data_IF_980862624126
#
_entry.id   IF_980862624126
#
_cell.length_a   1.000
_cell.length_b   1.000
_cell.length_c   1.000
_cell.angle_alpha   90.00
_cell.angle_beta   90.00
_cell.angle_gamma   90.00
#
_symmetry.space_group_name_H-M   'P 1'
#
loop_
_entity.id
_entity.type
_entity.pdbx_description
1 polymer ?
#
# COMPACT_ATOMS: atom_id res chain seq x y z
N UNK A 1 3.35 -11.11 19.72
CA UNK A 1 2.67 -10.72 19.49
C UNK A 1 2.48 -11.11 19.01
N UNK A 2 2.16 -11.58 18.72
CA UNK A 2 2.37 -11.32 17.72
C UNK A 2 1.17 -10.94 17.45
N UNK A 3 1.35 -10.51 17.39
CA UNK A 3 0.40 -10.17 16.75
C UNK A 3 -0.34 -11.43 16.37
N UNK A 4 -1.19 -11.74 16.20
CA UNK A 4 -1.81 -12.49 15.63
C UNK A 4 -2.00 -12.30 14.11
N UNK A 5 -1.91 -12.92 13.47
CA UNK A 5 -2.04 -12.92 12.79
C UNK A 5 -3.49 -12.63 12.40
N UNK A 6 -3.59 -11.00 11.44
CA UNK A 6 -4.75 -10.91 10.71
C UNK A 6 -5.17 -11.41 10.28
N UNK A 7 -6.49 -12.03 10.72
CA UNK A 7 -7.28 -12.92 9.21
C UNK A 7 -7.72 -11.59 8.20
N UNK A 8 -7.28 -11.41 7.21
CA UNK A 8 -7.62 -10.73 6.40
C UNK A 8 -9.02 -11.02 5.26
N UNK A 9 -9.25 -12.46 5.13
CA UNK A 9 -10.31 -12.77 4.88
C UNK A 9 -11.44 -12.62 5.28
N UNK A 10 -11.43 -12.66 6.38
CA UNK A 10 -12.60 -12.40 7.50
C UNK A 10 -12.62 -10.71 7.63
N UNK A 11 -11.61 -10.16 7.92
CA UNK A 11 -11.83 -8.58 7.35
C UNK A 11 -12.52 -8.30 6.15
N UNK A 12 -12.36 -8.98 4.80
CA UNK A 12 -12.90 -8.90 3.87
C UNK A 12 -14.34 -8.66 3.91
N UNK A 13 -15.09 -10.28 4.36
CA UNK A 13 -15.87 -9.87 4.28
C UNK A 13 -16.64 -8.70 5.53
N UNK A 14 -16.03 -8.58 6.18
CA UNK A 14 -16.58 -7.07 7.12
C UNK A 14 -16.51 -6.43 6.38
N UNK A 15 -15.68 -6.48 5.70
CA UNK A 15 -14.97 -5.01 4.81
C UNK A 15 -15.97 -4.51 4.04
N UNK A 16 -17.01 -5.28 3.80
CA UNK A 16 -18.40 -5.00 2.91
C UNK A 16 -18.49 -3.46 3.89
N UNK A 17 -18.29 -3.46 4.56
CA UNK A 17 -18.36 -1.75 5.46
C UNK A 17 -17.32 -0.93 4.57
N UNK A 18 -18.08 0.26 4.65
CA UNK A 18 -17.26 1.06 3.59
C UNK A 18 -15.91 1.36 3.65
N UNK A 19 -15.14 1.90 3.26
CA UNK A 19 -13.79 1.66 3.31
C UNK A 19 -13.12 2.77 4.53
N UNK A 20 -14.54 3.77 4.62
CA UNK A 20 -14.37 5.45 5.60
C UNK A 20 -14.51 4.33 6.88
N UNK A 21 -15.76 3.76 7.35
CA UNK A 21 -15.28 2.98 8.30
C UNK A 21 -14.44 2.52 8.83
N UNK A 22 -13.60 1.70 7.83
CA UNK A 22 -12.73 0.97 8.29
C UNK A 22 -11.31 1.79 8.59
N UNK A 23 -11.12 2.98 7.79
CA UNK A 23 -10.47 3.70 8.33
C UNK A 23 -10.21 4.62 9.50
N UNK A 24 -11.59 4.47 9.91
CA UNK A 24 -11.83 5.36 11.48
C UNK A 24 -11.42 4.44 12.55
N UNK A 25 -11.57 3.27 12.34
CA UNK A 25 -11.15 1.94 13.52
C UNK A 25 -9.50 1.52 13.07
N UNK A 26 -8.56 2.34 12.09
CA UNK A 26 -7.51 1.76 12.02
C UNK A 26 -6.78 2.14 13.38
N UNK A 27 -5.42 1.44 14.13
CA UNK A 27 -5.09 1.77 14.57
C UNK A 27 -3.45 1.42 14.18
N UNK A 28 -2.47 2.00 14.89
CA UNK A 28 -1.31 2.41 14.21
C UNK A 28 -0.44 0.79 13.96
N UNK A 29 -1.04 -0.25 14.66
CA UNK A 29 -0.48 -1.37 14.65
C UNK A 29 -1.63 -2.16 13.69
N UNK A 30 -2.48 -1.74 13.02
CA UNK A 30 -3.36 -1.94 11.99
C UNK A 30 -2.60 -2.07 10.90
N UNK A 31 -1.80 -0.53 10.73
CA UNK A 31 -1.04 -0.28 9.45
C UNK A 31 0.18 -0.95 9.11
N UNK A 32 0.90 -1.73 10.40
CA UNK A 32 1.57 -2.58 9.89
C UNK A 32 1.46 -3.81 9.11
N UNK A 33 0.50 -4.22 9.74
CA UNK A 33 0.10 -5.51 8.79
C UNK A 33 -0.52 -5.18 7.53
N UNK A 34 -1.58 -4.00 7.53
CA UNK A 34 -2.27 -3.93 6.43
C UNK A 34 -1.11 -3.11 5.05
N UNK A 35 -0.09 -2.50 5.46
CA UNK A 35 1.11 -2.00 4.59
C UNK A 35 1.61 -3.12 4.25
N UNK A 36 2.36 -4.06 5.27
CA UNK A 36 2.82 -5.78 4.68
C UNK A 36 2.02 -6.59 3.43
N UNK A 37 0.47 -6.34 4.12
CA UNK A 37 -0.09 -7.17 2.61
C UNK A 37 -0.07 -6.48 1.53
N UNK A 38 -0.37 -4.79 1.47
CA UNK A 38 -0.28 -3.98 0.20
C UNK A 38 0.79 -4.46 -0.68
N UNK A 39 1.77 -4.63 0.04
CA UNK A 39 3.22 -5.01 -0.45
C UNK A 39 3.04 -6.50 -0.95
N UNK A 40 3.01 -7.40 -0.26
CA UNK A 40 2.57 -8.44 -0.68
C UNK A 40 1.71 -9.05 -1.99
N UNK A 41 0.47 -8.16 -1.45
CA UNK A 41 -0.67 -8.15 -3.15
C UNK A 41 -0.05 -7.63 -4.38
N UNK A 42 1.17 -6.44 -4.06
CA UNK A 42 1.65 -5.62 -5.51
C UNK A 42 2.60 -6.85 -5.51
N UNK A 43 3.57 -7.75 -5.30
CA UNK A 43 4.05 -8.41 -5.60
C UNK A 43 3.42 -10.01 -6.42
N UNK A 44 2.35 -10.18 -5.65
CA UNK A 44 1.82 -10.94 -6.57
C UNK A 44 1.43 -10.60 -8.06
N UNK A 45 0.73 -9.49 -7.64
CA UNK A 45 0.02 -8.91 -9.30
C UNK A 45 1.14 -8.92 -9.75
N UNK A 46 2.63 -8.47 -9.49
CA UNK A 46 3.66 -8.28 -10.65
C UNK A 46 4.15 -9.18 -11.17
N UNK A 47 4.70 -10.44 -10.63
CA UNK A 47 4.00 -11.84 -11.29
C UNK A 47 3.61 -12.20 -12.36
N UNK A 48 2.41 -11.36 -12.69
CA UNK A 48 1.60 -11.94 -13.54
C UNK A 48 1.94 -10.94 -14.79
N UNK A 49 2.50 -10.06 -14.69
CA UNK A 49 2.98 -9.23 -15.25
C UNK A 49 3.63 -9.34 -16.85
N UNK A 50 3.26 -9.67 -18.00
CA UNK A 50 4.01 -10.31 -19.12
C UNK A 50 5.86 -9.27 -19.11
N UNK A 51 7.08 -9.16 -19.04
CA UNK A 51 7.88 -8.96 -18.56
C UNK A 51 8.38 -8.85 -20.59
N UNK A 52 8.34 -7.32 -20.53
CA UNK A 52 9.25 -6.36 -21.82
C UNK A 52 9.67 -5.24 -21.43
N UNK A 53 10.20 -4.78 -22.64
CA UNK A 53 11.10 -3.15 -22.24
C UNK A 53 10.21 -2.79 -21.72
N UNK A 54 8.90 -2.64 -21.94
CA UNK A 54 8.23 -1.20 -21.44
C UNK A 54 8.31 -1.59 -20.09
N UNK A 55 7.30 -2.82 -19.94
CA UNK A 55 7.24 -3.27 -18.15
C UNK A 55 7.19 -3.35 -17.47
N UNK A 56 9.34 -3.68 -17.98
CA UNK A 56 10.20 -4.29 -16.96
C UNK A 56 10.77 -2.96 -15.96
N UNK A 57 10.90 -1.53 -16.42
CA UNK A 57 10.80 -0.32 -16.34
C UNK A 57 9.26 -0.13 -15.03
N UNK A 58 8.37 -0.41 -15.48
CA UNK A 58 7.34 -0.46 -14.83
C UNK A 58 7.06 -1.29 -13.28
N UNK A 59 7.54 -2.68 -13.98
CA UNK A 59 7.79 -3.74 -12.68
C UNK A 59 8.51 -3.10 -11.49
N UNK A 60 9.85 -2.82 -11.72
CA UNK A 60 10.89 -2.09 -11.12
C UNK A 60 10.45 -1.16 -10.03
N UNK A 61 9.89 -0.24 -10.99
CA UNK A 61 9.65 1.36 -9.77
C UNK A 61 8.28 0.55 -9.00
N UNK A 62 7.20 -0.06 -9.42
CA UNK A 62 6.03 -1.03 -8.37
C UNK A 62 6.40 -1.41 -8.14
N UNK A 63 7.21 -2.37 -7.23
CA UNK A 63 7.71 -2.93 -6.81
C UNK A 63 8.84 -2.33 -5.10
N UNK A 64 9.32 -1.26 -6.10
CA UNK A 64 9.77 -0.31 -4.96
C UNK A 64 9.04 0.57 -4.43
N UNK A 65 7.79 1.34 -4.92
CA UNK A 65 7.43 1.90 -4.32
C UNK A 65 6.42 1.14 -3.45
N UNK A 66 5.93 0.02 -3.98
CA UNK A 66 4.61 -0.67 -3.06
C UNK A 66 5.14 -1.34 -1.76
N UNK A 67 6.41 -1.86 -2.02
CA UNK A 67 7.07 -2.48 -0.93
C UNK A 67 7.67 -1.29 0.28
N UNK A 68 8.07 -0.34 -0.36
CA UNK A 68 8.32 0.99 0.61
C UNK A 68 7.22 1.17 1.26
N UNK A 69 6.05 1.14 1.35
CA UNK A 69 5.10 1.62 2.12
C UNK A 69 4.96 1.28 3.04
N UNK A 70 5.30 -0.15 3.34
CA UNK A 70 5.52 -1.19 4.75
C UNK A 70 6.60 -0.65 5.61
N UNK A 71 7.91 -0.74 4.75
CA UNK A 71 9.12 -0.67 5.29
C UNK A 71 9.42 0.70 6.27
N UNK A 72 8.45 1.86 5.55
CA UNK A 72 8.74 3.10 5.56
C UNK A 72 8.13 3.27 6.99
N UNK A 73 6.47 2.75 6.73
CA UNK A 73 5.65 2.51 8.43
C UNK A 73 6.71 1.93 9.27
N UNK A 74 7.07 0.53 9.06
CA UNK A 74 8.16 0.57 10.19
C UNK A 74 9.23 1.16 10.62
N UNK A 75 9.51 2.05 10.00
CA UNK A 75 10.77 2.97 10.51
C UNK A 75 9.90 4.34 11.54
N UNK A 76 8.40 4.47 11.02
CA UNK A 76 7.54 5.23 11.49
C UNK A 76 7.70 4.67 12.75
N UNK A 77 6.96 3.75 13.14
CA UNK A 77 6.62 3.26 14.10
C UNK A 77 7.89 2.74 15.34
N UNK A 78 8.70 3.05 14.71
CA UNK A 78 10.28 2.80 15.75
C UNK A 78 11.12 4.13 15.68
N UNK A 79 10.34 5.41 15.83
CA UNK A 79 11.00 6.35 15.48
C UNK A 79 11.48 7.03 16.83
N UNK A 80 12.56 7.45 16.98
CA UNK A 80 13.33 8.06 18.09
C UNK A 80 12.42 9.81 18.45
N UNK A 81 12.04 9.71 17.52
CA UNK A 81 11.37 11.47 17.90
C UNK A 81 9.82 11.79 16.95
N UNK A 82 9.19 13.01 17.25
CA UNK A 82 8.27 13.35 16.44
C UNK A 82 8.62 14.23 14.86
N UNK A 83 9.95 14.81 15.10
CA UNK A 83 10.12 15.00 13.64
C UNK A 83 10.63 13.94 12.77
N UNK A 84 11.24 12.60 13.58
CA UNK A 84 11.87 11.33 12.50
C UNK A 84 10.06 10.81 12.14
N UNK A 85 9.63 10.62 13.11
CA UNK A 85 7.75 10.10 13.13
C UNK A 85 7.62 10.71 11.70
N UNK A 86 7.19 11.85 12.02
CA UNK A 86 6.78 12.75 10.30
C UNK A 86 7.31 12.21 9.29
N UNK A 87 8.84 12.35 9.33
CA UNK A 87 9.66 12.32 8.14
C UNK A 87 8.96 11.04 7.22
N UNK A 88 8.93 9.95 7.97
CA UNK A 88 8.78 8.62 7.60
C UNK A 88 7.09 8.24 7.16
N UNK A 89 6.21 9.27 7.98
CA UNK A 89 4.95 9.17 7.58
C UNK A 89 5.03 9.69 6.32
N UNK A 90 5.60 10.96 5.79
CA UNK A 90 5.83 11.85 4.69
C UNK A 90 6.42 10.71 3.23
N UNK A 91 6.82 9.93 3.64
CA UNK A 91 7.78 9.05 2.56
C UNK A 91 6.57 7.99 2.65
N UNK A 92 5.64 7.13 3.73
CA UNK A 92 4.73 6.42 3.16
C UNK A 92 3.81 6.81 2.67
N UNK A 93 3.37 8.24 2.59
CA UNK A 93 2.19 8.79 1.96
C UNK A 93 2.84 9.16 0.38
N UNK A 94 4.14 9.29 0.21
CA UNK A 94 5.05 9.45 -1.35
C UNK A 94 4.71 8.76 -1.91
N UNK A 95 5.10 6.89 -1.21
CA UNK A 95 5.26 6.31 -1.96
C UNK A 95 4.13 5.56 -1.80
N UNK A 96 3.46 5.68 -1.06
CA UNK A 96 1.54 5.02 -1.94
C UNK A 96 1.38 5.88 -3.04
N UNK A 97 1.23 7.34 -2.87
CA UNK A 97 0.75 7.67 -4.09
C UNK A 97 2.03 7.89 -5.45
N UNK A 98 3.64 7.13 -5.41
CA UNK A 98 3.42 6.68 -6.47
C UNK A 98 2.83 5.35 -6.88
N UNK A 99 3.09 4.43 -5.95
CA UNK A 99 2.45 2.70 -6.15
C UNK A 99 1.21 3.09 -7.05
N UNK A 100 -0.25 3.99 -6.59
CA UNK A 100 -1.18 4.46 -7.01
C UNK A 100 -0.60 4.64 -8.72
N UNK A 101 0.31 5.51 -9.03
CA UNK A 101 0.69 6.10 -10.64
C UNK A 101 1.07 5.10 -11.08
N UNK A 102 2.05 4.07 -10.80
CA UNK A 102 2.53 2.81 -11.98
C UNK A 102 1.40 1.79 -12.03
N UNK A 103 0.85 2.03 -11.12
CA UNK A 103 -0.33 0.39 -11.01
C UNK A 103 -1.04 1.00 -12.25
N UNK A 104 -1.33 2.35 -12.33
CA UNK A 104 -1.87 2.39 -14.21
C UNK A 104 -1.27 2.75 -14.56
N UNK A 105 -0.14 2.96 -14.71
CA UNK A 105 0.76 2.83 -15.92
C UNK A 105 0.72 1.36 -16.22
N UNK A 106 0.85 0.26 -15.41
CA UNK A 106 0.79 -0.72 -15.68
C UNK A 106 -0.55 -1.43 -16.17
N UNK A 107 -1.51 -0.97 -15.95
CA UNK A 107 -2.73 -1.38 -16.50
C UNK A 107 -3.12 -1.09 -17.59
N UNK A 108 -2.26 0.16 -18.11
CA UNK A 108 -2.26 0.51 -19.52
C UNK A 108 -1.27 -0.09 -20.25
N UNK A 109 -0.18 -1.09 -19.76
CA UNK A 109 0.82 -1.68 -20.66
C UNK A 109 0.46 -2.96 -20.52
N UNK A 110 -0.29 -3.16 -19.76
CA UNK A 110 -0.96 -4.76 -19.72
C UNK A 110 -2.50 -4.63 -19.74
N UNK A 111 -3.10 -4.36 -20.45
CA UNK A 111 -4.50 -4.20 -20.47
C UNK A 111 -5.27 -5.11 -19.84
N UNK A 112 -5.08 -6.30 -19.87
CA UNK A 112 -5.72 -7.95 -19.56
C UNK A 112 -5.60 -7.69 -18.31
N UNK A 113 -4.61 -7.09 -17.30
CA UNK A 113 -4.51 -6.96 -16.27
C UNK A 113 -5.34 -5.65 -14.94
N UNK A 114 -5.99 -4.91 -16.36
CA UNK A 114 -6.70 -4.12 -15.65
C UNK A 114 -7.65 -4.02 -14.47
N UNK A 115 -8.37 -5.07 -14.45
CA UNK A 115 -9.75 -5.55 -13.52
C UNK A 115 -8.77 -6.10 -11.97
N UNK A 116 -7.75 -6.75 -12.30
CA UNK A 116 -7.15 -6.68 -11.19
C UNK A 116 -5.99 -5.57 -10.26
N UNK A 117 -5.24 -4.61 -11.29
CA UNK A 117 -5.23 -3.93 -10.88
C UNK A 117 -5.82 -2.56 -10.11
N UNK A 118 -7.42 -2.63 -10.28
CA UNK A 118 -7.77 -1.37 -9.80
C UNK A 118 -8.15 -1.80 -8.33
N UNK A 119 -7.93 -2.97 -7.77
CA UNK A 119 -8.27 -3.04 -6.20
C UNK A 119 -6.96 -2.31 -5.41
N UNK A 120 -6.07 -2.76 -6.17
CA UNK A 120 -4.53 -2.36 -5.34
C UNK A 120 -4.34 -0.88 -6.33
N UNK A 121 -4.62 -0.19 -6.83
CA UNK A 121 -4.94 1.49 -6.98
C UNK A 121 -5.89 1.74 -6.09
N UNK A 122 -7.15 1.05 -5.52
CA UNK A 122 -7.83 1.52 -4.57
C UNK A 122 -7.35 1.40 -3.42
N UNK A 123 -6.59 0.62 -2.93
CA UNK A 123 -6.05 0.15 -1.62
C UNK A 123 -4.70 1.46 -1.57
N UNK A 124 -4.16 1.61 -2.84
CA UNK A 124 -3.10 2.81 -2.75
C UNK A 124 -3.55 4.19 -2.29
N UNK A 125 -4.67 4.47 -3.08
CA UNK A 125 -5.27 5.58 -2.67
C UNK A 125 -5.88 5.73 -1.27
N UNK A 126 -6.13 5.02 -0.85
CA UNK A 126 -6.63 4.80 0.84
C UNK A 126 -5.45 4.93 1.50
N UNK A 127 -4.66 3.84 1.75
CA UNK A 127 -3.47 4.43 1.68
C UNK A 127 -2.34 5.71 2.32
N UNK A 128 -2.92 6.71 1.12
CA UNK A 128 -2.09 7.34 0.85
C UNK A 128 -3.26 8.29 2.12
N UNK A 129 -4.49 8.20 1.54
CA UNK A 129 -4.87 9.31 2.42
C UNK A 129 -5.02 9.44 3.65
N UNK A 130 -4.76 7.96 4.17
CA UNK A 130 -4.54 7.68 5.68
C UNK A 130 -3.43 8.23 6.34
N UNK A 131 -2.22 7.95 5.28
CA UNK A 131 -0.99 8.85 5.94
C UNK A 131 -0.88 10.45 5.77
N UNK A 132 -1.84 11.06 4.78
CA UNK A 132 -2.29 11.93 4.66
C UNK A 132 -2.51 12.52 5.71
N UNK A 133 -3.35 11.85 6.78
CA UNK A 133 -4.15 12.30 7.44
C UNK A 133 -3.52 12.53 8.64
N UNK A 134 -2.88 11.43 8.94
CA UNK A 134 -1.97 11.11 9.87
C UNK A 134 -0.50 12.21 9.99
N UNK A 135 -0.09 12.23 8.81
CA UNK A 135 0.97 13.60 8.63
C UNK A 135 0.02 15.25 8.97
N UNK A 136 -0.98 15.21 8.78
CA UNK A 136 -1.26 16.44 8.99
C UNK A 136 -1.87 16.73 10.89
N UNK A 137 -2.22 15.69 10.80
CA UNK A 137 -2.69 15.65 12.47
C UNK A 137 -1.33 15.37 13.71
#
# INVERSE_FOLDING_TARGET
MPKKKVDYSQGEEAGGDSALCVAEQLKPYDLEERTAQFGENIIDFLKKVPVNSITQRLIDQLSGAGTSVGANYCEADDAPSKKAFKNSISTCKREAREAKFFLRMIARAAPELKNEARPLWQEAKELHLIFAKIYRG
#
